data_IF_200542313540
#
_entry.id   IF_200542313540
#
_cell.length_a   1.000
_cell.length_b   1.000
_cell.length_c   1.000
_cell.angle_alpha   90.00
_cell.angle_beta   90.00
_cell.angle_gamma   90.00
#
_symmetry.space_group_name_H-M   'P 1'
#
loop_
_entity.id
_entity.type
_entity.pdbx_description
1 polymer ?
#
# COMPACT_ATOMS: atom_id res chain seq x y z
N UNK A 1 -11.03 16.25 -20.44
CA UNK A 1 -9.61 15.96 -20.44
C UNK A 1 -9.57 14.61 -19.64
N UNK A 2 -8.39 13.88 -19.85
CA UNK A 2 -8.11 13.20 -18.87
C UNK A 2 -7.00 13.21 -18.46
N UNK A 3 -6.32 13.17 -16.88
CA UNK A 3 -5.38 13.28 -16.53
C UNK A 3 -4.99 12.09 -15.52
N UNK A 4 -3.48 11.69 -15.61
CA UNK A 4 -3.22 10.04 -15.07
C UNK A 4 -1.99 10.06 -14.16
N UNK A 5 -2.44 10.02 -12.84
CA UNK A 5 -0.83 10.36 -12.17
C UNK A 5 -1.09 8.98 -11.49
N UNK A 6 0.61 8.31 -11.38
CA UNK A 6 1.29 7.07 -10.95
C UNK A 6 1.68 7.13 -9.73
N UNK A 7 1.37 5.83 -9.20
CA UNK A 7 2.14 5.80 -7.26
C UNK A 7 3.57 6.17 -7.25
N UNK A 8 3.98 7.19 -6.43
CA UNK A 8 4.85 7.92 -6.24
C UNK A 8 5.55 6.49 -5.39
N UNK A 9 5.35 6.28 -4.52
CA UNK A 9 6.40 4.88 -3.26
C UNK A 9 4.88 4.14 -3.39
N UNK A 10 5.16 2.83 -2.83
CA UNK A 10 4.10 1.69 -2.89
C UNK A 10 4.85 0.69 -2.14
N UNK A 11 4.34 -0.08 -0.84
CA UNK A 11 4.74 -1.24 0.01
C UNK A 11 3.67 -1.75 0.51
N UNK A 12 3.46 -3.07 0.42
CA UNK A 12 3.01 -3.92 1.58
C UNK A 12 3.43 -4.21 2.75
N UNK A 13 2.12 -3.95 3.89
CA UNK A 13 2.32 -4.60 4.92
C UNK A 13 1.95 -5.81 5.76
N UNK A 14 2.38 -6.75 6.40
CA UNK A 14 1.97 -8.22 6.90
C UNK A 14 1.98 -8.01 8.27
N UNK A 15 0.50 -8.14 8.88
CA UNK A 15 0.41 -8.56 10.11
C UNK A 15 1.02 -9.46 11.09
N UNK A 16 1.25 -10.67 10.31
CA UNK A 16 1.76 -12.24 10.98
C UNK A 16 3.09 -12.05 11.19
N UNK A 17 3.39 -12.63 12.32
CA UNK A 17 4.09 -13.90 12.76
C UNK A 17 5.97 -12.79 13.03
N UNK A 18 6.77 -13.83 11.77
CA UNK A 18 8.33 -13.16 10.93
C UNK A 18 7.96 -11.98 10.09
N UNK A 19 7.10 -11.86 9.74
CA UNK A 19 6.57 -11.12 8.44
C UNK A 19 6.00 -9.08 9.03
N UNK A 20 5.87 -9.04 10.58
CA UNK A 20 5.51 -7.81 10.88
C UNK A 20 6.06 -6.99 10.91
N UNK A 21 7.76 -7.04 10.66
CA UNK A 21 8.78 -5.84 11.08
C UNK A 21 9.53 -6.43 10.01
N UNK A 22 9.08 -6.79 8.25
CA UNK A 22 9.49 -7.18 6.94
C UNK A 22 9.47 -5.69 6.39
N UNK A 23 10.31 -4.77 5.89
CA UNK A 23 9.81 -3.57 4.72
C UNK A 23 9.71 -4.68 3.18
N UNK A 24 8.68 -4.48 2.38
CA UNK A 24 8.48 -5.00 1.13
C UNK A 24 8.47 -3.24 0.33
N UNK A 25 9.43 -2.44 0.48
CA UNK A 25 9.39 -1.18 -0.53
C UNK A 25 9.41 -1.73 -1.68
N UNK A 26 10.35 -2.40 -2.20
CA UNK A 26 10.96 -3.05 -3.45
C UNK A 26 10.32 -4.20 -3.97
N UNK A 27 9.39 -4.95 -3.57
CA UNK A 27 8.58 -5.80 -3.78
C UNK A 27 7.80 -4.90 -5.53
N UNK A 28 7.74 -5.95 -6.32
CA UNK A 28 7.11 -6.10 -8.09
C UNK A 28 6.03 -5.93 -7.58
N UNK A 29 5.15 -6.50 -6.86
CA UNK A 29 4.18 -7.07 -6.53
C UNK A 29 3.26 -6.67 -5.45
N UNK A 30 2.21 -5.88 -5.38
CA UNK A 30 1.48 -5.38 -4.31
C UNK A 30 0.57 -6.16 -3.79
N UNK A 31 0.67 -6.99 -2.26
CA UNK A 31 -0.10 -8.34 -1.78
C UNK A 31 -1.30 -8.02 -1.59
N UNK A 32 -2.48 -7.81 -1.59
CA UNK A 32 -3.68 -7.55 -0.56
C UNK A 32 -4.76 -9.80 -0.12
N UNK A 33 -3.88 -9.77 0.79
CA UNK A 33 -4.50 -11.44 1.10
C UNK A 33 -4.80 -11.41 2.54
N UNK A 34 -5.57 -12.62 2.81
CA UNK A 34 -6.77 -12.91 4.37
C UNK A 34 -6.45 -14.33 4.39
N UNK A 35 -5.03 -14.68 5.26
CA UNK A 35 -4.91 -16.16 5.51
C UNK A 35 -6.00 -16.34 6.87
N UNK A 36 -6.69 -17.38 6.63
CA UNK A 36 -7.34 -17.92 7.53
C UNK A 36 -7.03 -19.32 7.53
N UNK A 37 -6.83 -19.91 9.13
CA UNK A 37 -6.07 -20.97 9.68
C UNK A 37 -7.65 -21.81 9.74
N UNK A 38 -6.93 -23.08 9.66
CA UNK A 38 -8.18 -24.41 9.99
C UNK A 38 -8.98 -24.34 11.01
N UNK A 39 -8.55 -23.91 11.94
CA UNK A 39 -9.64 -23.32 13.07
C UNK A 39 -10.68 -22.08 13.24
N UNK A 40 -10.36 -21.56 12.27
CA UNK A 40 -11.32 -20.44 11.33
C UNK A 40 -10.94 -19.00 11.88
N UNK A 41 -9.63 -19.12 12.46
CA UNK A 41 -8.79 -17.58 13.14
C UNK A 41 -8.38 -16.98 12.07
N UNK A 42 -8.38 -15.76 11.80
CA UNK A 42 -7.50 -14.60 11.30
C UNK A 42 -5.90 -14.61 11.46
N UNK A 43 -5.23 -15.49 10.78
CA UNK A 43 -3.77 -15.59 10.93
C UNK A 43 -2.74 -14.42 10.08
N UNK A 44 -2.95 -14.03 9.10
CA UNK A 44 -2.43 -13.06 8.23
C UNK A 44 -2.94 -12.49 7.37
N UNK A 45 -2.76 -10.73 7.79
CA UNK A 45 -3.45 -9.62 6.85
C UNK A 45 -2.18 -8.69 6.19
N UNK A 46 -2.55 -8.94 4.88
CA UNK A 46 -1.52 -8.06 4.09
C UNK A 46 -2.39 -6.58 3.77
N UNK A 47 -2.10 -5.89 3.76
CA UNK A 47 -2.34 -3.97 3.64
C UNK A 47 -1.14 -3.72 2.46
N UNK A 48 -1.78 -2.75 1.57
CA UNK A 48 -1.19 -2.61 0.07
C UNK A 48 -1.34 -0.98 0.79
N UNK A 49 0.27 0.12 0.96
CA UNK A 49 -0.09 1.54 0.89
C UNK A 49 0.73 1.69 -0.17
N UNK A 50 -0.14 2.73 -0.65
CA UNK A 50 0.24 3.73 -1.65
C UNK A 50 -0.04 5.33 -1.36
N UNK A 51 1.60 5.83 -2.02
CA UNK A 51 1.21 7.09 -2.45
C UNK A 51 1.46 8.06 -3.74
N UNK A 52 0.36 9.12 -3.54
CA UNK A 52 0.17 9.66 -4.94
C UNK A 52 1.41 11.37 -4.98
N UNK A 53 1.85 11.47 -6.04
CA UNK A 53 2.19 13.11 -5.59
C UNK A 53 1.19 14.03 -6.33
N UNK A 54 0.62 14.40 -5.43
CA UNK A 54 -0.55 15.41 -5.72
C UNK A 54 -0.93 16.54 -5.48
N UNK A 55 0.66 17.09 -5.89
CA UNK A 55 1.17 18.91 -5.45
C UNK A 55 0.55 19.30 -6.85
N UNK A 56 0.83 18.81 -8.04
CA UNK A 56 0.03 19.43 -9.11
C UNK A 56 -1.60 19.71 -9.28
N UNK A 57 -2.60 18.49 -8.63
CA UNK A 57 -3.23 18.41 -8.82
C UNK A 57 -3.70 18.87 -8.05
N UNK A 58 -3.78 19.64 -6.39
CA UNK A 58 -4.33 20.56 -5.63
C UNK A 58 -3.64 22.22 -6.31
N UNK A 59 -2.46 22.01 -6.90
CA UNK A 59 -2.33 23.83 -7.64
C UNK A 59 -3.37 23.87 -8.90
N UNK A 60 -3.70 22.74 -9.49
CA UNK A 60 -4.64 22.76 -10.80
C UNK A 60 -6.13 23.36 -9.58
N UNK A 61 -6.29 22.61 -8.96
CA UNK A 61 -8.06 22.88 -8.44
C UNK A 61 -7.40 24.53 -7.57
N UNK A 62 -6.42 24.37 -6.74
CA UNK A 62 -6.78 25.68 -6.17
C UNK A 62 -6.55 27.15 -7.37
N UNK A 63 -5.83 27.12 -8.79
CA UNK A 63 -6.14 28.27 -9.81
C UNK A 63 -6.96 28.01 -9.92
N UNK A 64 -7.84 26.99 -10.30
CA UNK A 64 -9.24 26.94 -11.24
C UNK A 64 -8.78 26.01 -12.15
N UNK A 65 -7.74 25.98 -12.80
CA UNK A 65 -7.58 24.96 -14.71
C UNK A 65 -8.02 23.77 -14.01
N UNK A 66 -8.49 23.10 -13.00
CA UNK A 66 -8.95 21.86 -12.89
C UNK A 66 -9.90 22.13 -11.91
N UNK A 67 -11.55 21.58 -11.99
CA UNK A 67 -12.94 22.11 -11.26
C UNK A 67 -12.63 21.32 -10.44
N UNK A 68 -13.13 21.80 -9.32
CA UNK A 68 -13.23 21.07 -7.69
C UNK A 68 -14.87 20.03 -7.69
N UNK A 69 -15.12 19.75 -8.79
CA UNK A 69 -15.95 18.87 -9.55
C UNK A 69 -14.95 18.07 -9.62
N UNK A 70 -14.04 17.38 -10.22
CA UNK A 70 -13.36 16.56 -10.72
C UNK A 70 -13.23 15.28 -10.15
N UNK A 71 -13.85 14.22 -10.19
CA UNK A 71 -13.71 13.16 -9.99
C UNK A 71 -12.23 11.81 -10.08
N UNK A 72 -12.02 11.67 -9.26
CA UNK A 72 -10.67 11.02 -9.10
C UNK A 72 -10.96 9.32 -8.82
N UNK A 73 -10.47 8.36 -9.70
CA UNK A 73 -10.26 6.78 -9.77
C UNK A 73 -8.84 6.35 -9.18
N UNK A 74 -9.21 5.06 -8.91
CA UNK A 74 -7.98 4.85 -8.33
C UNK A 74 -8.35 3.30 -9.43
N UNK A 75 -7.68 3.19 -10.15
CA UNK A 75 -6.96 2.15 -11.02
C UNK A 75 -5.86 0.95 -10.58
N UNK A 76 -6.46 -0.29 -10.70
CA UNK A 76 -5.64 -1.17 -9.88
C UNK A 76 -5.82 -2.26 -10.93
N UNK A 77 -4.81 -2.69 -11.34
CA UNK A 77 -4.86 -4.18 -12.56
C UNK A 77 -4.17 -5.36 -11.30
N UNK A 78 -4.85 -6.46 -11.78
CA UNK A 78 -4.51 -7.61 -10.96
C UNK A 78 -3.19 -8.16 -12.06
N UNK A 79 -2.36 -8.38 -11.49
CA UNK A 79 -1.15 -8.71 -11.58
C UNK A 79 -1.16 -10.52 -12.60
N UNK A 80 -2.10 -11.45 -11.41
CA UNK A 80 -2.56 -13.01 -12.08
C UNK A 80 -3.06 -13.42 -10.55
N UNK A 81 -4.13 -13.62 -10.27
CA UNK A 81 -4.74 -14.63 -9.25
C UNK A 81 -5.54 -15.91 -10.06
N UNK A 82 -5.23 -16.80 -9.80
CA UNK A 82 -6.33 -18.29 -10.11
C UNK A 82 -7.11 -18.37 -9.72
N UNK A 83 -7.91 -17.65 -8.68
CA UNK A 83 -8.57 -17.86 -7.28
C UNK A 83 -9.06 -16.52 -6.95
N UNK A 84 -9.61 -15.38 -7.65
CA UNK A 84 -10.52 -14.54 -6.98
C UNK A 84 -12.16 -14.95 -7.20
N UNK A 85 -12.74 -15.38 -5.70
CA UNK A 85 -13.90 -15.39 -5.15
C UNK A 85 -14.81 -14.71 -5.96
N UNK A 86 -15.46 -14.24 -6.99
CA UNK A 86 -16.43 -13.33 -7.30
C UNK A 86 -17.51 -12.46 -5.77
N UNK A 87 -16.74 -11.17 -6.09
CA UNK A 87 -17.02 -10.20 -5.09
C UNK A 87 -16.72 -10.08 -3.92
N UNK A 88 -15.07 -10.03 -3.82
CA UNK A 88 -14.67 -9.94 -2.42
C UNK A 88 -14.21 -8.08 -2.39
N UNK A 89 -15.07 -7.78 -1.14
CA UNK A 89 -15.19 -6.09 -1.52
C UNK A 89 -13.33 -5.29 -0.54
N UNK A 90 -12.75 -4.46 -1.42
CA UNK A 90 -11.51 -4.08 -1.23
C UNK A 90 -11.58 -2.56 -0.59
N UNK A 91 -11.71 -2.40 0.50
CA UNK A 91 -11.95 -1.35 1.36
C UNK A 91 -10.49 -0.29 1.40
N UNK A 92 -10.74 0.82 1.06
CA UNK A 92 -9.70 2.20 0.68
C UNK A 92 -9.36 2.60 1.84
N UNK A 93 -8.76 3.47 2.60
CA UNK A 93 -8.76 4.38 3.43
C UNK A 93 -7.76 5.07 3.46
N UNK A 94 -7.73 6.26 3.33
CA UNK A 94 -7.09 8.00 3.68
C UNK A 94 -6.08 7.54 4.71
N UNK A 95 -4.54 7.71 4.88
CA UNK A 95 -3.37 7.43 5.81
C UNK A 95 -3.36 9.27 5.94
N UNK A 96 -3.16 9.25 7.21
CA UNK A 96 -2.99 10.68 7.39
C UNK A 96 -1.22 11.04 7.50
N UNK A 97 -0.66 9.61 7.90
CA UNK A 97 0.42 9.62 8.36
C UNK A 97 1.77 9.70 7.33
N UNK A 98 2.78 10.31 6.96
CA UNK A 98 4.15 10.08 6.48
C UNK A 98 4.22 8.74 7.41
N UNK A 99 5.25 7.76 5.88
CA UNK A 99 5.61 6.77 5.94
C UNK A 99 6.89 6.56 5.07
N UNK A 100 7.72 5.69 5.35
CA UNK A 100 8.97 5.62 4.67
C UNK A 100 8.85 4.28 3.67
N UNK A 101 9.01 4.40 2.22
CA UNK A 101 8.88 3.21 1.59
C UNK A 101 10.34 1.66 1.89
N UNK A 102 11.48 2.10 2.15
CA UNK A 102 12.60 1.74 2.49
C UNK A 102 13.27 0.64 0.79
N UNK A 103 14.02 -0.35 1.62
CA UNK A 103 14.63 -0.96 0.22
C UNK A 103 14.34 -2.19 0.31
N UNK A 104 13.26 -3.19 1.09
CA UNK A 104 13.50 -3.91 1.41
C UNK A 104 12.32 -5.00 0.31
N UNK A 105 12.53 -6.41 0.50
CA UNK A 105 11.91 -6.92 -0.31
C UNK A 105 10.91 -8.21 0.66
N UNK A 106 9.90 -8.77 0.92
CA UNK A 106 9.67 -10.07 1.74
C UNK A 106 10.26 -11.49 1.53
N UNK A 107 11.18 -11.48 0.54
CA UNK A 107 12.37 -12.80 0.55
C UNK A 107 13.62 -12.07 1.22
N UNK A 108 13.78 -11.04 1.05
CA UNK A 108 15.59 -10.92 1.75
C UNK A 108 15.90 -11.40 3.02
N UNK A 109 17.42 -12.22 2.60
CA UNK A 109 17.81 -12.21 3.72
C UNK A 109 19.16 -12.40 3.71
N UNK A 110 20.15 -11.39 4.52
CA UNK A 110 18.79 -10.77 5.75
C UNK A 110 17.82 -9.71 5.70
N UNK A 111 16.90 -9.92 6.25
CA UNK A 111 15.62 -9.42 6.55
C UNK A 111 16.28 -7.92 6.58
N UNK A 112 15.50 -7.14 5.71
CA UNK A 112 15.69 -5.49 5.41
C UNK A 112 14.22 -4.95 6.27
N UNK A 113 14.77 -3.93 7.16
CA UNK A 113 13.29 -3.23 7.90
C UNK A 113 13.72 -1.67 8.42
N UNK A 114 14.35 -1.17 7.17
CA UNK A 114 14.39 0.52 7.09
C UNK A 114 13.80 0.77 6.31
N UNK A 115 12.24 0.49 6.10
CA UNK A 115 11.02 1.01 6.02
C UNK A 115 10.03 0.59 6.11
N UNK A 116 8.41 1.03 5.92
CA UNK A 116 7.37 0.71 6.39
C UNK A 116 7.24 -0.29 6.62
N UNK A 117 6.70 -1.40 7.64
CA UNK A 117 6.36 -2.26 8.01
C UNK A 117 4.97 -2.42 8.24
N UNK A 118 4.53 -3.48 9.25
CA UNK A 118 3.11 -3.41 10.17
C UNK A 118 3.34 -2.70 11.54
N UNK A 119 4.93 -2.76 12.04
CA UNK A 119 4.67 -2.34 13.52
C UNK A 119 5.46 -1.41 13.18
N UNK A 120 6.26 -0.69 12.24
CA UNK A 120 6.56 0.72 11.73
C UNK A 120 5.83 1.47 10.51
N UNK A 121 5.56 2.70 10.69
CA UNK A 121 5.16 3.66 9.61
C UNK A 121 6.75 3.78 9.09
N UNK A 122 7.63 4.62 9.84
CA UNK A 122 9.37 5.20 9.91
C UNK A 122 10.17 3.99 11.24
N UNK A 123 10.50 3.54 10.68
CA UNK A 123 11.61 2.33 12.06
C UNK A 123 12.43 3.56 12.43
N UNK A 124 12.75 4.46 11.71
CA UNK A 124 14.38 5.51 11.99
C UNK A 124 13.91 6.29 13.06
N UNK A 125 12.45 6.34 13.12
CA UNK A 125 11.95 7.46 14.22
C UNK A 125 10.99 6.59 15.67
N UNK A 126 10.99 4.91 14.83
CA UNK A 126 9.77 4.05 16.00
C UNK A 126 8.66 4.67 15.85
N UNK A 127 8.07 4.99 14.86
CA UNK A 127 6.84 5.63 14.94
C UNK A 127 6.18 4.68 14.37
N UNK A 128 4.90 3.66 15.12
CA UNK A 128 3.83 2.93 14.71
C UNK A 128 3.45 3.73 13.73
#
# INVERSE_FOLDING_TARGET
MHYFEFGKRDATIYSGGTTASRNTGLDEILEINKVVNNNGTVGNVSRVLIDFDLTYISESIQSGLMPATTKFFLNLYDATSEEVEAEQPLHIYMVSGSWKQGTGKLDHNPVTSDGVSYQYRDPDAKTP
#
